data_IF_663948159698
#
_entry.id   IF_663948159698
#
_cell.length_a   1.000
_cell.length_b   1.000
_cell.length_c   1.000
_cell.angle_alpha   90.00
_cell.angle_beta   90.00
_cell.angle_gamma   90.00
#
_symmetry.space_group_name_H-M   'P 1'
#
loop_
_entity.id
_entity.type
_entity.pdbx_description
1 polymer ?
#
# COMPACT_ATOMS: atom_id res chain seq x y z
N UNK A 1 -33.55 -1.25 -1.92
CA UNK A 1 -32.52 -1.87 -1.59
C UNK A 1 -31.48 -1.33 -0.69
N UNK A 2 -31.16 -1.27 0.89
CA UNK A 2 -30.81 -0.93 1.47
C UNK A 2 -29.36 -0.47 1.04
N UNK A 3 -28.21 0.12 1.75
CA UNK A 3 -27.06 0.26 1.12
C UNK A 3 -26.26 -0.69 2.10
N UNK A 4 -26.10 -1.73 2.88
CA UNK A 4 -25.90 -2.62 3.69
C UNK A 4 -25.82 -4.00 2.56
N UNK A 5 -27.48 -3.98 1.99
CA UNK A 5 -27.46 -4.46 0.89
C UNK A 5 -26.18 -5.43 0.00
N UNK A 6 -25.73 -3.49 -0.31
CA UNK A 6 -24.90 -3.27 -1.16
C UNK A 6 -23.27 -3.98 -0.90
N UNK A 7 -23.23 -3.20 0.06
CA UNK A 7 -21.99 -3.98 0.81
C UNK A 7 -21.39 -5.16 1.04
N UNK A 8 -22.65 -5.77 1.43
CA UNK A 8 -22.75 -7.26 1.90
C UNK A 8 -22.33 -7.80 0.31
N UNK A 9 -22.99 -7.69 -0.08
CA UNK A 9 -22.73 -8.14 -1.76
C UNK A 9 -21.12 -8.18 -2.56
N UNK A 10 -20.70 -6.89 -2.01
CA UNK A 10 -19.38 -6.85 -2.28
C UNK A 10 -18.44 -7.07 -2.07
N UNK A 11 -18.64 -7.38 -0.86
CA UNK A 11 -17.77 -8.19 0.70
C UNK A 11 -18.05 -9.67 -0.07
N UNK A 12 -19.24 -10.40 -0.06
CA UNK A 12 -19.25 -11.83 -0.79
C UNK A 12 -18.79 -12.20 -2.15
N UNK A 13 -19.05 -11.09 -3.15
CA UNK A 13 -18.50 -11.13 -4.45
C UNK A 13 -16.71 -11.00 -4.36
N UNK A 14 -16.55 -10.27 -3.46
CA UNK A 14 -14.78 -10.62 -3.30
C UNK A 14 -14.47 -11.86 -2.62
N UNK A 15 -15.08 -12.37 -1.65
CA UNK A 15 -14.56 -13.39 -1.15
C UNK A 15 -14.56 -14.62 -2.18
N UNK A 16 -15.73 -14.45 -3.11
CA UNK A 16 -15.61 -15.36 -3.61
C UNK A 16 -14.73 -15.80 -5.01
N UNK A 17 -13.87 -14.92 -5.43
CA UNK A 17 -13.20 -14.06 -6.22
C UNK A 17 -11.71 -14.89 -5.66
N UNK A 18 -11.83 -14.71 -4.19
CA UNK A 18 -10.55 -14.59 -3.44
C UNK A 18 -10.69 -16.55 -3.51
N UNK A 19 -11.52 -17.05 -3.17
CA UNK A 19 -11.53 -18.44 -2.85
C UNK A 19 -11.63 -19.57 -4.16
N UNK A 20 -12.21 -18.84 -5.07
CA UNK A 20 -12.01 -19.31 -6.69
C UNK A 20 -10.61 -19.34 -6.67
N UNK A 21 -9.88 -18.42 -6.84
CA UNK A 21 -8.39 -18.05 -7.03
C UNK A 21 -7.44 -18.82 -6.19
N UNK A 22 -7.52 -19.14 -4.80
CA UNK A 22 -7.25 -19.65 -3.95
C UNK A 22 -6.72 -21.36 -4.36
N UNK A 23 -8.30 -21.63 -5.14
CA UNK A 23 -8.45 -23.25 -5.02
C UNK A 23 -7.73 -23.51 -6.18
N UNK A 24 -7.39 -22.86 -6.72
CA UNK A 24 -6.79 -23.22 -8.40
C UNK A 24 -5.58 -24.05 -8.01
N UNK A 25 -4.67 -25.33 -8.66
CA UNK A 25 -3.35 -25.96 -7.96
C UNK A 25 -2.95 -25.64 -8.94
N UNK A 26 -1.67 -24.48 -8.48
CA UNK A 26 -0.33 -23.43 -8.86
C UNK A 26 -0.16 -22.62 -9.15
N UNK A 27 0.83 -22.12 -8.89
CA UNK A 27 2.14 -20.90 -8.53
C UNK A 27 0.88 -19.48 -9.10
N UNK A 28 -0.45 -19.59 -8.87
CA UNK A 28 -1.15 -18.67 -9.40
C UNK A 28 -1.13 -16.89 -8.74
N UNK A 29 0.34 -16.55 -9.15
CA UNK A 29 0.64 -14.92 -8.87
C UNK A 29 -1.33 -13.86 -9.14
N UNK A 30 -1.90 -13.62 -7.47
CA UNK A 30 -2.69 -13.11 -8.32
C UNK A 30 -3.13 -11.59 -7.35
N UNK A 31 -3.23 -10.53 -7.93
CA UNK A 31 -3.75 -9.32 -7.27
C UNK A 31 -5.12 -9.10 -6.71
N UNK A 32 -5.69 -8.82 -5.85
CA UNK A 32 -6.84 -8.55 -5.47
C UNK A 32 -6.84 -6.98 -4.92
N UNK A 33 -7.27 -6.09 -5.57
CA UNK A 33 -7.95 -4.93 -5.68
C UNK A 33 -8.79 -4.62 -4.72
N UNK A 34 -9.28 -3.49 -4.24
CA UNK A 34 -9.93 -2.85 -3.43
C UNK A 34 -10.25 -1.62 -3.03
N UNK A 35 -11.11 -1.10 -3.05
CA UNK A 35 -11.55 0.45 -2.58
C UNK A 35 -11.87 0.60 -1.15
N UNK A 36 -11.48 1.22 -0.53
CA UNK A 36 -11.54 1.05 1.24
C UNK A 36 -12.74 2.73 1.27
N UNK A 37 -13.90 2.34 0.50
CA UNK A 37 -15.06 3.32 0.46
C UNK A 37 -14.93 4.19 2.04
N UNK A 38 -15.18 5.33 2.40
CA UNK A 38 -15.06 6.29 2.89
C UNK A 38 -16.26 5.53 3.69
N UNK A 39 -16.70 5.39 5.24
CA UNK A 39 -18.24 5.60 5.40
C UNK A 39 -18.93 7.21 5.37
N UNK A 40 -20.35 6.97 5.05
CA UNK A 40 -20.91 8.45 5.14
C UNK A 40 -20.54 8.96 5.78
N UNK A 41 -20.16 10.41 4.94
CA UNK A 41 -19.73 11.62 5.82
C UNK A 41 -20.47 12.07 7.20
N UNK A 42 -19.62 11.91 8.22
CA UNK A 42 -19.83 12.46 9.37
C UNK A 42 -19.56 13.94 9.39
N UNK A 43 -20.05 14.87 9.08
CA UNK A 43 -18.83 16.04 8.95
C UNK A 43 -17.45 16.54 8.86
N UNK A 44 -17.05 15.80 10.24
CA UNK A 44 -15.79 16.12 10.79
C UNK A 44 -14.66 14.98 10.33
N UNK A 45 -14.30 14.33 9.71
CA UNK A 45 -13.06 13.61 9.15
C UNK A 45 -13.15 13.94 8.10
N UNK A 46 -12.30 14.33 7.16
CA UNK A 46 -11.30 13.75 6.39
C UNK A 46 -10.16 13.14 7.21
N UNK A 47 -9.95 11.79 7.14
CA UNK A 47 -9.29 11.03 7.74
C UNK A 47 -8.01 11.39 6.82
N UNK A 48 -7.25 12.01 7.52
CA UNK A 48 -5.96 12.95 7.23
C UNK A 48 -4.35 11.93 7.76
N UNK A 49 -3.88 11.71 6.66
CA UNK A 49 -2.86 10.08 7.02
C UNK A 49 -1.64 11.44 6.77
N UNK A 50 -0.87 10.97 8.11
CA UNK A 50 0.31 11.61 8.43
C UNK A 50 1.90 10.78 7.80
N UNK A 51 2.15 11.25 7.34
CA UNK A 51 3.40 10.36 7.02
C UNK A 51 4.61 11.41 7.59
N UNK A 52 5.75 10.60 8.44
CA UNK A 52 6.75 11.36 9.34
C UNK A 52 7.64 10.58 8.64
N UNK A 53 8.95 11.40 8.44
CA UNK A 53 10.56 10.99 8.06
C UNK A 53 11.50 11.95 8.97
N UNK A 54 12.76 11.13 8.59
CA UNK A 54 13.83 11.48 9.44
C UNK A 54 14.86 12.32 8.17
N UNK A 55 15.35 13.00 8.27
CA UNK A 55 16.58 13.57 7.54
C UNK A 55 17.86 13.53 8.73
N UNK A 56 18.79 12.64 8.16
CA UNK A 56 19.99 12.53 8.82
C UNK A 56 20.05 12.34 10.22
N UNK A 57 21.45 12.39 10.66
CA UNK A 57 22.03 12.45 12.21
C UNK A 57 21.74 13.48 13.10
N UNK A 58 21.26 14.59 12.32
CA UNK A 58 21.06 16.15 12.93
C UNK A 58 19.35 15.84 13.40
N UNK A 59 18.79 14.74 13.20
CA UNK A 59 17.05 14.67 14.02
C UNK A 59 16.27 15.48 13.56
N UNK A 60 16.29 16.59 12.41
CA UNK A 60 15.24 17.54 12.09
C UNK A 60 14.00 16.06 11.57
N UNK A 61 12.89 15.97 11.89
CA UNK A 61 11.76 14.97 11.56
C UNK A 61 10.85 16.07 10.57
N UNK A 62 10.58 15.66 9.49
CA UNK A 62 9.55 16.25 8.61
C UNK A 62 8.08 15.55 8.58
N UNK A 63 7.33 16.26 8.13
CA UNK A 63 5.87 15.86 8.16
C UNK A 63 4.83 16.02 7.04
N UNK A 64 4.46 15.15 6.28
CA UNK A 64 3.54 15.07 5.16
C UNK A 64 1.78 14.83 5.47
N UNK A 65 1.05 15.64 5.35
CA UNK A 65 -0.15 15.32 5.56
C UNK A 65 -1.01 14.83 4.42
N UNK A 66 -1.54 13.62 4.36
CA UNK A 66 -2.35 13.52 2.73
C UNK A 66 -4.39 13.66 2.85
N UNK A 67 -4.69 13.99 2.14
CA UNK A 67 -4.28 14.26 1.11
C UNK A 67 -3.36 15.92 1.09
N UNK A 68 -2.53 15.57 -0.03
CA UNK A 68 -2.05 16.67 -0.10
C UNK A 68 -2.87 18.55 -0.03
N UNK A 69 -2.30 19.19 1.12
CA UNK A 69 -3.59 20.94 0.73
C UNK A 69 -2.63 21.63 -0.36
N UNK A 70 -3.77 22.51 -0.36
CA UNK A 70 -3.41 23.84 -1.64
C UNK A 70 -2.36 25.10 -1.07
N UNK A 71 -2.22 25.00 0.20
CA UNK A 71 -1.45 26.03 0.92
C UNK A 71 0.13 25.58 0.53
N UNK A 72 1.20 26.79 0.34
CA UNK A 72 2.44 26.44 0.51
C UNK A 72 3.11 25.54 1.50
N UNK A 73 2.58 25.65 2.53
CA UNK A 73 3.44 24.73 2.83
C UNK A 73 3.15 23.23 3.15
N UNK A 74 2.05 22.73 2.77
CA UNK A 74 1.74 21.17 2.04
C UNK A 74 2.34 21.19 0.84
N UNK A 75 2.72 22.13 -0.04
CA UNK A 75 3.44 21.80 -1.07
C UNK A 75 5.03 21.92 -1.05
N UNK A 76 5.62 22.34 -0.27
CA UNK A 76 6.90 22.78 0.53
C UNK A 76 7.03 21.18 0.54
N UNK A 77 6.42 20.90 2.00
CA UNK A 77 6.44 19.34 2.24
C UNK A 77 6.17 18.32 1.12
N UNK A 78 5.56 18.43 0.54
CA UNK A 78 5.31 17.44 -0.46
C UNK A 78 6.97 17.39 -1.70
N UNK A 79 7.08 18.81 -1.46
CA UNK A 79 8.58 18.91 -2.44
C UNK A 79 9.82 18.01 -1.34
N UNK A 80 9.84 18.27 -0.31
CA UNK A 80 10.40 17.63 0.82
C UNK A 80 10.40 16.07 0.86
N UNK A 81 9.10 15.78 0.92
CA UNK A 81 9.60 14.04 0.76
C UNK A 81 10.26 13.49 -0.52
N UNK A 82 9.51 14.48 -1.89
CA UNK A 82 10.83 14.12 -2.92
C UNK A 82 11.77 14.10 -2.96
N UNK A 83 12.39 15.26 -2.55
CA UNK A 83 14.07 15.24 -2.37
C UNK A 83 14.45 14.09 -1.63
N UNK A 84 14.31 14.24 -0.56
CA UNK A 84 14.85 13.39 0.63
C UNK A 84 14.52 11.70 0.16
N UNK A 85 14.02 11.20 -0.59
CA UNK A 85 13.85 9.78 -0.96
C UNK A 85 15.08 9.61 -2.16
N UNK A 86 15.18 8.25 -1.01
CA UNK A 86 16.30 7.93 -2.34
C UNK A 86 15.51 6.95 -3.83
N UNK A 87 16.52 7.01 -4.58
CA UNK A 87 16.18 6.55 -6.00
C UNK A 87 15.75 4.99 -5.33
N UNK A 88 14.46 4.53 -6.16
CA UNK A 88 14.16 2.99 -6.16
C UNK A 88 14.79 2.55 -6.47
N UNK A 89 15.62 0.99 -6.04
CA UNK A 89 15.84 0.16 -6.59
C UNK A 89 15.02 -0.76 -7.17
N UNK A 90 15.01 -1.64 -8.16
CA UNK A 90 14.22 -3.15 -8.28
C UNK A 90 15.53 -4.51 -8.32
N UNK A 91 14.59 -5.58 -7.83
CA UNK A 91 15.35 -7.02 -7.72
C UNK A 91 15.29 -7.62 -9.21
N UNK A 92 16.92 -8.21 -9.74
CA UNK A 92 16.55 -9.56 -10.35
C UNK A 92 17.78 -10.32 -9.85
N UNK A 93 16.83 -11.39 -9.37
CA UNK A 93 17.05 -13.01 -8.79
C UNK A 93 18.35 -11.79 -7.30
N UNK A 94 19.25 -12.02 -7.20
CA UNK A 94 19.56 -11.71 -5.68
C UNK A 94 20.20 -10.34 -5.53
N UNK A 95 20.06 -9.91 -6.86
CA UNK A 95 20.44 -8.01 -6.83
C UNK A 95 20.15 -7.06 -7.39
N UNK A 96 19.91 -5.86 -6.41
CA UNK A 96 19.02 -4.56 -6.71
C UNK A 96 19.81 -4.01 -7.67
N UNK A 97 18.92 -3.48 -8.39
CA UNK A 97 19.37 -2.60 -9.85
C UNK A 97 19.07 -1.39 -9.65
N UNK A 98 19.68 -0.32 -9.84
CA UNK A 98 18.98 1.04 -10.16
C UNK A 98 18.51 1.17 -11.78
N UNK A 99 17.88 1.05 -12.43
CA UNK A 99 17.77 1.99 -13.93
C UNK A 99 16.35 2.18 -13.97
N UNK A 100 16.06 3.84 -14.18
CA UNK A 100 14.86 4.40 -14.14
C UNK A 100 14.70 4.33 -15.49
N UNK A 101 14.80 3.51 -16.62
CA UNK A 101 13.78 3.14 -17.83
C UNK A 101 13.06 1.96 -17.44
N UNK A 102 13.32 1.31 -16.53
CA UNK A 102 12.52 0.10 -15.10
C UNK A 102 11.52 0.42 -14.81
N UNK A 103 12.38 1.00 -13.39
CA UNK A 103 11.71 1.98 -12.27
C UNK A 103 11.68 3.22 -11.99
N UNK A 104 11.37 4.53 -11.96
CA UNK A 104 11.46 5.53 -11.42
C UNK A 104 10.59 5.83 -10.45
N UNK A 105 11.13 5.60 -9.36
CA UNK A 105 10.35 5.98 -8.28
C UNK A 105 11.00 6.80 -6.71
N UNK A 106 11.18 7.64 -6.10
CA UNK A 106 11.55 7.79 -4.78
C UNK A 106 11.24 6.38 -3.96
N UNK A 107 11.97 6.47 -2.85
CA UNK A 107 11.65 5.57 -1.70
C UNK A 107 12.11 5.94 -0.48
N UNK A 108 11.59 5.55 0.75
CA UNK A 108 12.08 5.29 1.78
C UNK A 108 11.84 4.21 2.58
N UNK A 109 13.14 3.18 3.06
CA UNK A 109 12.93 2.19 3.40
C UNK A 109 12.07 2.26 5.16
N UNK A 110 11.68 1.02 5.80
CA UNK A 110 10.85 0.75 7.21
C UNK A 110 11.30 1.41 8.49
N UNK A 111 12.76 1.83 8.33
CA UNK A 111 13.90 2.50 9.59
C UNK A 111 13.55 4.17 8.98
N UNK A 112 12.98 4.84 8.23
CA UNK A 112 13.38 6.52 7.50
C UNK A 112 11.76 7.00 7.75
N UNK A 113 11.18 6.44 8.07
CA UNK A 113 9.44 7.03 8.04
C UNK A 113 9.07 6.38 8.71
N UNK A 114 7.74 6.90 9.20
CA UNK A 114 6.24 6.25 9.97
C UNK A 114 4.99 6.38 8.98
N UNK A 115 4.53 6.05 9.60
CA UNK A 115 2.70 6.59 9.46
C UNK A 115 1.98 6.36 10.09
N UNK A 116 0.91 7.36 9.58
CA UNK A 116 -0.42 6.76 10.35
C UNK A 116 -1.62 6.08 10.58
N UNK A 117 -1.26 5.15 9.05
CA UNK A 117 -2.02 4.56 8.66
C UNK A 117 -1.85 2.89 9.19
N UNK A 118 -2.68 2.19 9.98
CA UNK A 118 -2.81 1.31 10.50
C UNK A 118 -3.78 0.29 10.18
N UNK A 119 -3.27 -0.76 9.40
CA UNK A 119 -4.31 -1.71 8.36
C UNK A 119 -4.92 -2.55 9.15
N UNK A 120 -4.41 -2.48 11.12
CA UNK A 120 -5.90 -3.50 11.56
C UNK A 120 -6.49 -2.36 12.48
N UNK A 121 -6.20 -1.51 12.07
CA UNK A 121 -7.65 -0.19 12.97
C UNK A 121 -8.63 -0.14 11.79
N UNK A 122 -8.20 -0.28 10.24
CA UNK A 122 -9.40 0.02 9.20
C UNK A 122 -10.14 -1.97 9.13
N UNK A 123 -9.82 -3.05 9.79
CA UNK A 123 -10.24 -4.17 9.84
C UNK A 123 -9.30 -5.04 8.37
N UNK A 124 -9.03 -4.05 8.09
CA UNK A 124 -8.32 -5.03 6.70
C UNK A 124 -7.60 -6.24 6.75
N UNK A 125 -6.52 -6.66 8.07
CA UNK A 125 -5.90 -7.72 8.73
C UNK A 125 -6.36 -8.34 8.75
N UNK A 126 -8.48 -8.15 9.47
CA UNK A 126 -9.49 -9.00 9.81
C UNK A 126 -9.96 -9.53 8.32
N UNK A 127 -9.94 -9.49 7.55
CA UNK A 127 -10.72 -9.44 6.59
C UNK A 127 -9.68 -10.88 5.77
N UNK A 128 -8.26 -10.12 5.51
CA UNK A 128 -7.36 -10.83 4.98
C UNK A 128 -7.27 -12.49 5.57
N UNK A 129 -7.21 -12.40 7.35
CA UNK A 129 -7.11 -13.39 7.63
C UNK A 129 -8.42 -14.13 7.93
N UNK A 130 -9.49 -13.74 7.72
CA UNK A 130 -11.10 -14.19 7.56
C UNK A 130 -10.86 -14.95 6.49
N UNK A 131 -10.35 -14.92 4.96
CA UNK A 131 -10.48 -15.04 3.78
C UNK A 131 -9.48 -16.34 3.94
N UNK A 132 -8.29 -16.21 4.19
CA UNK A 132 -7.02 -17.12 4.17
C UNK A 132 -7.43 -18.27 5.38
N UNK A 133 -8.38 -17.75 6.68
CA UNK A 133 -8.20 -19.04 7.25
C UNK A 133 -9.83 -19.68 6.70
N UNK A 134 -10.42 -19.33 5.32
CA UNK A 134 -11.31 -20.41 5.34
C UNK A 134 -10.76 -21.10 4.11
N UNK A 135 -9.70 -20.77 3.70
CA UNK A 135 -9.29 -21.57 2.67
C UNK A 135 -8.28 -22.64 2.99
N UNK A 136 -7.64 -22.71 4.33
CA UNK A 136 -6.48 -23.12 4.70
C UNK A 136 -6.62 -24.74 5.91
N UNK A 137 -8.17 -24.43 6.15
CA UNK A 137 -8.71 -25.56 7.42
C UNK A 137 -7.97 -26.02 8.48
N UNK A 138 -7.19 -25.01 9.02
CA UNK A 138 -5.84 -25.27 10.00
C UNK A 138 -6.45 -24.34 11.11
N UNK A 139 -6.29 -24.61 12.06
CA UNK A 139 -6.29 -23.25 13.59
C UNK A 139 -5.04 -23.08 13.82
N UNK A 140 -4.62 -21.91 13.69
CA UNK A 140 -3.44 -21.30 14.40
C UNK A 140 -2.89 -20.38 13.11
N UNK A 141 -3.07 -20.59 11.76
CA UNK A 141 -2.33 -19.66 11.33
C UNK A 141 -3.13 -18.03 10.99
N UNK A 142 -2.46 -17.32 11.47
CA UNK A 142 -2.61 -15.66 11.39
C UNK A 142 -1.23 -15.52 10.52
N UNK A 143 -1.80 -14.00 9.88
CA UNK A 143 -1.24 -13.33 9.18
C UNK A 143 -0.96 -11.58 9.61
N UNK A 144 -0.02 -11.29 9.58
CA UNK A 144 0.73 -10.19 10.37
C UNK A 144 1.17 -9.04 9.06
N UNK A 145 0.86 -8.26 9.19
CA UNK A 145 1.32 -7.05 7.95
C UNK A 145 2.76 -6.46 8.96
N UNK A 146 3.90 -6.06 7.95
CA UNK A 146 4.94 -5.69 8.91
C UNK A 146 5.17 -4.52 7.41
N UNK A 147 5.72 -3.36 8.59
CA UNK A 147 5.67 -1.58 7.39
C UNK A 147 6.92 -2.20 6.25
N UNK A 148 7.05 -2.18 5.21
CA UNK A 148 8.30 -2.62 4.35
C UNK A 148 9.20 -1.34 3.93
N UNK A 149 8.41 -0.60 3.15
CA UNK A 149 9.06 0.98 2.18
C UNK A 149 7.80 1.70 1.70
N UNK A 150 7.86 2.90 1.82
CA UNK A 150 7.28 3.78 0.93
C UNK A 150 8.03 4.00 -0.55
N UNK A 151 7.06 4.25 -1.56
CA UNK A 151 7.35 4.60 -2.69
C UNK A 151 6.69 5.75 -3.40
N UNK A 152 7.67 6.63 -3.66
CA UNK A 152 6.77 7.82 -4.06
C UNK A 152 7.01 7.98 -5.43
N UNK A 153 5.63 8.25 -6.02
CA UNK A 153 5.81 8.42 -7.52
C UNK A 153 5.77 9.92 -8.14
N UNK A 154 6.31 10.62 -8.71
CA UNK A 154 5.94 11.88 -9.34
C UNK A 154 5.74 11.76 -11.13
N UNK A 155 4.38 12.22 -11.11
CA UNK A 155 4.09 12.29 -12.13
C UNK A 155 5.25 13.29 -13.40
N UNK A 156 4.88 13.61 -14.56
CA UNK A 156 4.70 12.49 -15.50
C UNK A 156 5.24 11.20 -15.90
N UNK A 157 6.50 11.07 -14.91
CA UNK A 157 7.58 9.89 -15.47
C UNK A 157 7.67 9.23 -14.23
N UNK A 158 7.18 8.99 -13.52
CA UNK A 158 6.97 7.94 -12.30
C UNK A 158 6.25 6.88 -12.99
N UNK A 159 7.10 5.96 -12.95
CA UNK A 159 6.91 4.13 -13.55
C UNK A 159 7.20 3.36 -12.62
N UNK A 160 6.58 1.93 -13.10
CA UNK A 160 7.06 0.57 -12.43
C UNK A 160 6.62 0.09 -13.67
N UNK A 161 7.50 -0.78 -14.60
CA UNK A 161 7.18 -2.19 -15.29
C UNK A 161 6.24 -3.39 -14.16
N UNK A 162 5.53 -4.09 -15.22
CA UNK A 162 5.06 -5.36 -14.51
C UNK A 162 6.27 -5.51 -14.30
N UNK A 163 6.17 -6.67 -12.83
CA UNK A 163 7.24 -7.54 -12.40
C UNK A 163 6.82 -8.60 -11.19
N UNK A 164 7.30 -9.34 -10.50
CA UNK A 164 6.88 -10.27 -9.56
C UNK A 164 7.61 -9.45 -8.27
N UNK A 165 7.06 -9.26 -7.46
CA UNK A 165 7.87 -8.89 -5.67
C UNK A 165 8.79 -10.54 -5.15
N UNK A 166 10.29 -9.71 -4.83
CA UNK A 166 11.39 -10.94 -4.61
C UNK A 166 10.70 -11.17 -3.03
N UNK A 167 10.21 -12.50 -2.60
CA UNK A 167 9.98 -12.62 -1.35
C UNK A 167 11.80 -12.53 -0.59
N UNK A 168 10.85 -11.83 0.83
CA UNK A 168 12.26 -11.25 1.81
C UNK A 168 12.47 -12.11 2.89
N UNK A 169 11.76 -13.03 2.96
CA UNK A 169 11.38 -13.90 4.11
C UNK A 169 10.88 -15.02 3.53
N UNK A 170 11.20 -16.23 4.19
CA UNK A 170 10.60 -18.05 4.07
C UNK A 170 9.08 -17.50 4.32
N UNK A 171 8.64 -16.89 5.26
CA UNK A 171 7.25 -16.14 5.97
C UNK A 171 6.28 -15.36 5.26
N UNK A 172 7.16 -14.74 4.06
CA UNK A 172 6.47 -13.76 3.35
C UNK A 172 5.58 -14.30 2.16
N UNK A 173 4.27 -14.42 2.83
CA UNK A 173 2.73 -15.13 1.54
C UNK A 173 2.56 -13.95 0.39
N UNK A 174 2.85 -12.84 0.80
CA UNK A 174 2.52 -12.01 0.02
C UNK A 174 3.01 -9.96 0.32
N UNK A 175 2.16 -9.59 -0.74
CA UNK A 175 2.62 -7.56 -0.69
C UNK A 175 1.64 -7.43 -0.34
N UNK A 176 0.95 -6.27 0.54
CA UNK A 176 -0.30 -5.32 1.16
C UNK A 176 0.19 -4.23 0.63
N UNK A 177 -0.20 -3.02 -0.26
CA UNK A 177 0.42 -1.96 -1.19
C UNK A 177 -1.35 -1.12 -0.50
N UNK A 178 -0.96 -0.19 -0.18
CA UNK A 178 -1.93 0.97 0.31
C UNK A 178 -1.19 2.39 -0.53
N UNK A 179 -2.38 2.63 -1.47
CA UNK A 179 -2.04 3.53 -2.45
C UNK A 179 -2.70 4.99 -2.03
N UNK A 180 -2.36 6.08 -2.06
CA UNK A 180 -3.24 7.40 -1.90
C UNK A 180 -2.96 8.10 -3.39
N UNK A 181 -3.50 8.77 -4.33
CA UNK A 181 -3.33 8.98 -5.25
C UNK A 181 -3.61 10.85 -5.36
N UNK A 182 -2.74 11.46 -5.54
CA UNK A 182 -2.97 12.52 -5.39
C UNK A 182 -3.63 13.28 -6.77
N UNK A 183 -4.04 12.56 -8.01
CA UNK A 183 -4.60 12.45 -9.05
C UNK A 183 -5.55 11.58 -9.56
N UNK A 184 -6.43 11.77 -10.58
CA UNK A 184 -7.38 10.89 -10.26
C UNK A 184 -6.78 9.76 -11.10
N UNK A 185 -7.47 7.96 -10.56
CA UNK A 185 -6.74 6.96 -10.67
C UNK A 185 -6.51 6.71 -11.89
N UNK A 186 -6.47 7.13 -13.11
CA UNK A 186 -6.67 6.22 -14.32
C UNK A 186 -5.12 6.25 -14.73
N UNK A 187 -4.30 6.63 -14.14
CA UNK A 187 -2.49 6.67 -14.28
C UNK A 187 -1.84 5.86 -13.98
N UNK A 188 -1.97 4.37 -13.29
CA UNK A 188 -1.77 3.26 -12.72
C UNK A 188 -2.12 2.31 -13.43
N UNK A 189 -1.60 2.03 -14.34
CA UNK A 189 -1.59 0.75 -14.89
C UNK A 189 -0.15 -0.12 -15.28
#
# INVERSE_FOLDING_TARGET
MSSSDKNDRIVESLLDDVCTTLSRPGLAVFAIGGDVQKPDASPETTSSLTIRWDRDEQGQCRKLLLPVGDDPTSKESFDMILKDCEPATFGIGSKEVLDEGYRKAGKLDDTAFSTSFNPYEHGIMDTINQVLAQGAHREGLGVRAEMYKLNVYSGPSGKFKAHVDTPRSDRQMGSLVAANSLYDTDTIK
#
